data_IF_014334818337
#
_entry.id   IF_014334818337
#
_cell.length_a   1.000
_cell.length_b   1.000
_cell.length_c   1.000
_cell.angle_alpha   90.00
_cell.angle_beta   90.00
_cell.angle_gamma   90.00
#
_symmetry.space_group_name_H-M   'P 1'
#
loop_
_entity.id
_entity.type
_entity.pdbx_description
1 polymer ?
#
# COMPACT_ATOMS: atom_id res chain seq x y z
N UNK A 1 -16.74 19.69 -16.13
CA UNK A 1 -15.76 18.64 -17.21
C UNK A 1 -15.05 17.79 -16.27
N UNK A 2 -15.15 16.28 -16.45
CA UNK A 2 -14.52 15.26 -15.95
C UNK A 2 -13.16 15.66 -17.37
N UNK A 3 -13.32 15.81 -18.72
CA UNK A 3 -11.82 16.01 -18.70
C UNK A 3 -10.58 16.84 -18.34
N UNK A 4 -11.26 17.77 -17.66
CA UNK A 4 -9.98 18.88 -17.17
C UNK A 4 -9.58 18.42 -16.02
N UNK A 5 -10.36 17.42 -15.28
CA UNK A 5 -9.22 16.81 -13.94
C UNK A 5 -8.14 15.87 -14.43
N UNK A 6 -7.03 16.78 -14.06
CA UNK A 6 -5.30 15.68 -14.06
C UNK A 6 -5.66 14.33 -13.89
N UNK A 7 -5.59 13.34 -14.81
CA UNK A 7 -5.31 11.64 -14.84
C UNK A 7 -3.79 11.75 -14.54
N UNK A 8 -3.38 12.31 -13.22
CA UNK A 8 -1.96 11.75 -12.72
C UNK A 8 -2.40 11.20 -11.48
N UNK A 9 -1.24 9.90 -11.96
CA UNK A 9 -1.41 9.06 -10.54
C UNK A 9 0.60 9.36 -10.46
N UNK A 10 0.61 9.76 -9.45
CA UNK A 10 1.61 10.30 -8.27
C UNK A 10 2.16 8.69 -7.46
N UNK A 11 3.02 8.09 -7.89
CA UNK A 11 3.78 6.71 -7.52
C UNK A 11 5.02 7.46 -6.70
N UNK A 12 4.81 6.89 -5.06
CA UNK A 12 6.30 7.19 -4.48
C UNK A 12 6.43 5.94 -4.05
N UNK A 13 7.57 5.50 -4.16
CA UNK A 13 8.06 4.69 -3.53
C UNK A 13 9.88 5.37 -2.89
N UNK A 14 9.88 4.52 -1.76
CA UNK A 14 11.28 4.65 -1.22
C UNK A 14 12.37 3.38 -2.27
N UNK A 15 13.92 3.77 -1.97
CA UNK A 15 14.41 3.96 -2.51
C UNK A 15 14.82 2.11 -2.31
N UNK A 16 14.71 2.07 -0.68
CA UNK A 16 14.79 0.44 -0.66
C UNK A 16 14.05 -0.04 0.04
N UNK A 17 13.59 -1.47 -0.11
CA UNK A 17 12.26 -1.84 0.86
C UNK A 17 12.57 -1.42 2.63
N UNK A 18 11.52 -1.56 2.73
CA UNK A 18 11.38 -0.74 4.13
C UNK A 18 11.02 -2.27 4.71
N UNK A 19 12.30 -2.59 5.50
CA UNK A 19 12.21 -3.47 5.92
C UNK A 19 11.74 -3.57 7.93
N UNK A 20 11.13 -3.87 8.33
CA UNK A 20 10.76 -4.03 9.88
C UNK A 20 12.05 -4.65 10.60
N UNK A 21 12.85 -4.20 11.89
CA UNK A 21 12.78 -5.03 12.47
C UNK A 21 12.81 -4.72 14.07
N UNK A 22 11.93 -4.20 14.40
CA UNK A 22 11.50 -3.44 15.61
C UNK A 22 10.74 -4.86 16.37
N UNK A 23 10.85 -5.87 16.03
CA UNK A 23 10.10 -7.29 16.49
C UNK A 23 9.92 -7.53 18.51
N UNK A 24 11.45 -7.22 19.05
CA UNK A 24 11.71 -7.31 20.09
C UNK A 24 10.98 -6.06 20.83
N UNK A 25 11.37 -5.05 20.47
CA UNK A 25 10.65 -3.87 21.18
C UNK A 25 9.07 -3.91 21.60
N UNK A 26 8.44 -4.06 20.04
CA UNK A 26 7.12 -4.47 19.99
C UNK A 26 6.76 -5.63 20.82
N UNK A 27 7.08 -6.20 20.88
CA UNK A 27 6.80 -7.65 22.35
C UNK A 27 6.36 -6.70 23.53
N UNK A 28 8.13 -6.19 23.74
CA UNK A 28 8.57 -5.54 24.76
C UNK A 28 6.96 -4.73 25.14
N UNK A 29 6.56 -4.21 24.56
CA UNK A 29 5.36 -3.06 24.66
C UNK A 29 3.90 -3.81 24.24
N UNK A 30 3.84 -4.71 24.04
CA UNK A 30 2.50 -5.61 24.02
C UNK A 30 1.80 -4.83 22.52
N UNK A 31 2.66 -4.22 21.43
CA UNK A 31 2.34 -3.69 20.44
C UNK A 31 2.23 -5.34 19.30
N UNK A 32 0.82 -5.02 19.20
CA UNK A 32 0.05 -6.67 17.90
C UNK A 32 -0.23 -6.03 17.03
N UNK A 33 -0.76 -5.03 16.42
CA UNK A 33 -0.98 -4.35 14.92
C UNK A 33 -0.94 -3.29 14.57
N UNK A 34 0.15 -2.81 13.74
CA UNK A 34 0.28 -1.16 13.38
C UNK A 34 0.70 -1.49 11.64
N UNK A 35 0.59 -0.24 11.48
CA UNK A 35 0.72 0.21 9.81
C UNK A 35 1.96 1.58 10.08
N UNK A 36 2.90 1.10 9.37
CA UNK A 36 3.62 2.19 8.73
C UNK A 36 3.18 3.40 7.80
N UNK A 37 2.51 4.57 8.42
CA UNK A 37 2.22 5.76 7.14
C UNK A 37 3.21 6.51 6.72
N UNK A 38 3.96 6.39 5.66
CA UNK A 38 4.67 7.11 4.65
C UNK A 38 3.86 8.44 3.98
N UNK A 39 3.25 9.22 4.36
CA UNK A 39 2.37 10.33 3.91
C UNK A 39 3.27 11.47 3.85
N UNK A 40 4.53 11.86 2.90
CA UNK A 40 5.15 13.42 2.79
C UNK A 40 4.51 12.92 1.26
N UNK A 41 4.03 12.62 0.44
CA UNK A 41 3.75 12.55 -0.93
C UNK A 41 1.73 12.81 -1.05
N UNK A 42 1.53 14.05 -1.90
CA UNK A 42 0.11 14.36 -1.62
C UNK A 42 -0.77 13.47 -2.02
N UNK A 43 -2.00 13.20 -1.06
CA UNK A 43 -2.99 12.45 -1.22
C UNK A 43 -3.76 12.98 -2.56
N UNK A 44 -3.25 12.55 -3.81
CA UNK A 44 -4.31 12.70 -5.06
C UNK A 44 -5.17 11.69 -4.44
N UNK A 45 -6.82 12.35 -4.68
CA UNK A 45 -7.89 12.11 -3.91
C UNK A 45 -9.07 10.45 -4.19
N UNK A 46 -8.25 9.27 -4.11
CA UNK A 46 -8.72 8.86 -4.86
C UNK A 46 -8.07 6.99 -3.74
N UNK A 47 -6.57 7.10 -3.68
CA UNK A 47 -6.29 5.49 -3.63
C UNK A 47 -4.72 5.56 -2.95
N UNK A 48 -4.35 4.65 -1.40
CA UNK A 48 -3.26 4.43 -0.61
C UNK A 48 -2.88 3.45 -0.39
N UNK A 49 -1.62 3.21 -0.69
CA UNK A 49 -1.06 1.82 -1.08
C UNK A 49 -0.40 1.65 0.14
N UNK A 50 0.23 0.96 1.37
CA UNK A 50 1.22 1.02 2.35
C UNK A 50 1.60 0.06 2.36
N UNK A 51 2.93 -0.28 1.94
CA UNK A 51 3.82 -1.92 2.02
C UNK A 51 4.73 -1.71 3.42
N UNK A 52 4.66 -2.79 3.49
CA UNK A 52 6.23 -3.36 5.29
C UNK A 52 6.15 -4.49 4.63
N UNK A 53 7.59 -5.06 4.84
CA UNK A 53 7.96 -6.58 4.98
C UNK A 53 7.76 -6.71 6.53
N UNK A 54 7.25 -7.63 6.63
CA UNK A 54 7.28 -8.01 8.21
C UNK A 54 7.49 -9.26 8.34
N UNK A 55 8.35 -10.24 8.87
CA UNK A 55 8.36 -11.75 8.95
C UNK A 55 8.75 -11.95 8.12
N UNK A 56 9.44 -12.07 7.01
CA UNK A 56 9.48 -12.15 5.55
C UNK A 56 8.19 -12.03 4.30
N UNK A 57 7.05 -11.84 5.00
CA UNK A 57 5.81 -11.42 4.13
C UNK A 57 6.13 -10.13 3.92
N UNK A 58 5.93 -9.78 2.74
CA UNK A 58 4.64 -8.61 1.72
C UNK A 58 3.40 -8.41 3.11
N UNK A 59 3.20 -7.47 3.78
CA UNK A 59 2.25 -6.71 4.23
C UNK A 59 1.73 -5.70 3.47
N UNK A 60 0.61 -5.87 2.91
CA UNK A 60 0.21 -4.08 2.04
C UNK A 60 -1.34 -3.93 2.71
N UNK A 61 -1.68 -2.62 3.37
CA UNK A 61 -2.91 -1.86 3.77
C UNK A 61 -3.40 -0.84 2.06
N UNK A 62 -4.76 -1.01 1.88
CA UNK A 62 -5.09 -0.57 0.68
C UNK A 62 -5.93 0.34 1.36
N UNK A 63 -5.86 2.06 1.14
CA UNK A 63 -6.76 2.80 2.05
C UNK A 63 -7.30 3.46 0.48
N UNK A 64 -8.52 3.64 0.55
CA UNK A 64 -9.26 4.37 -0.39
C UNK A 64 -10.53 5.00 0.09
N UNK A 65 -10.94 6.06 -0.36
CA UNK A 65 -12.41 6.64 -0.07
C UNK A 65 -13.91 6.08 -1.03
N UNK A 66 -14.30 5.43 -0.06
CA UNK A 66 -15.48 4.05 -0.08
C UNK A 66 -16.52 5.21 -1.20
N UNK A 67 -16.43 6.57 -1.15
CA UNK A 67 -17.74 7.69 -1.86
C UNK A 67 -16.95 7.70 -3.70
N UNK A 68 -15.81 7.02 -3.67
CA UNK A 68 -14.92 7.05 -5.16
C UNK A 68 -15.43 5.78 -5.60
N UNK A 69 -15.13 4.85 -4.85
CA UNK A 69 -14.17 3.06 -5.34
C UNK A 69 -15.16 2.33 -4.63
N UNK A 70 -15.78 1.75 -5.45
CA UNK A 70 -16.42 -0.09 -4.58
C UNK A 70 -15.28 -0.72 -4.59
N UNK A 71 -16.22 -1.77 -3.35
CA UNK A 71 -15.33 -2.53 -2.82
C UNK A 71 -14.99 -3.69 -4.07
N UNK A 72 -15.75 -3.69 -4.87
CA UNK A 72 -15.39 -4.47 -6.40
C UNK A 72 -14.25 -4.01 -7.31
N UNK A 73 -14.00 -3.01 -7.34
CA UNK A 73 -12.90 -2.33 -7.96
C UNK A 73 -12.02 -2.26 -7.61
N UNK A 74 -11.84 -1.75 -6.39
CA UNK A 74 -10.49 -2.21 -5.41
C UNK A 74 -10.18 -3.44 -5.34
N UNK A 75 -10.39 -4.30 -5.01
CA UNK A 75 -10.37 -6.00 -5.31
C UNK A 75 -10.12 -6.07 -6.57
N UNK A 76 -10.51 -5.73 -7.86
CA UNK A 76 -9.68 -5.91 -8.88
C UNK A 76 -8.49 -5.37 -9.24
N UNK A 77 -8.43 -4.22 -8.93
CA UNK A 77 -7.21 -3.83 -8.77
C UNK A 77 -5.99 -4.22 -8.02
N UNK A 78 -6.63 -5.17 -6.71
CA UNK A 78 -5.63 -5.40 -5.92
C UNK A 78 -5.06 -7.03 -6.26
N UNK A 79 -6.01 -8.01 -6.98
CA UNK A 79 -6.01 -8.69 -7.44
C UNK A 79 -4.31 -8.97 -8.76
N UNK A 80 -4.73 -7.98 -10.07
CA UNK A 80 -4.05 -7.10 -11.07
C UNK A 80 -2.66 -7.21 -10.31
N UNK A 81 -2.49 -6.79 -9.43
CA UNK A 81 -1.21 -6.23 -8.82
C UNK A 81 -0.92 -7.10 -8.29
N UNK A 82 -1.42 -8.34 -7.16
CA UNK A 82 -0.67 -9.45 -6.54
C UNK A 82 -0.23 -10.49 -8.31
N UNK A 83 -0.76 -10.57 -9.12
CA UNK A 83 -0.33 -11.19 -10.11
C UNK A 83 0.71 -10.99 -11.08
N UNK A 84 0.67 -9.31 -10.80
CA UNK A 84 2.00 -8.94 -11.34
C UNK A 84 3.16 -9.34 -10.19
N UNK A 85 3.38 -9.55 -9.31
CA UNK A 85 4.03 -9.20 -8.19
C UNK A 85 4.54 -11.17 -8.02
N UNK A 86 3.79 -11.75 -8.53
CA UNK A 86 3.69 -13.13 -8.42
C UNK A 86 4.25 -13.73 -9.35
N UNK A 87 4.17 -13.14 -10.97
CA UNK A 87 5.06 -13.31 -12.12
C UNK A 87 6.19 -12.98 -12.17
N UNK A 88 6.31 -11.29 -11.64
CA UNK A 88 7.77 -11.35 -11.50
C UNK A 88 8.74 -12.02 -10.37
N UNK A 89 8.73 -12.40 -9.50
CA UNK A 89 8.91 -13.79 -7.98
C UNK A 89 9.50 -14.77 -8.95
N UNK A 90 8.86 -15.11 -10.44
CA UNK A 90 9.02 -16.31 -10.93
C UNK A 90 10.56 -16.29 -12.05
N UNK A 91 10.91 -15.13 -12.07
CA UNK A 91 11.75 -14.56 -12.59
C UNK A 91 13.23 -15.19 -11.60
#
# INVERSE_FOLDING_TARGET
TPSSSLRTSLIVVFEGPMVDEMDELKRAIGLEDYMGCSSVHGVGPSLAVFDTVKNGALDCACVYPASLHSRKQVQTLINCMKSILIGAAKL
#
